data_IF_814282303569
#
_entry.id   IF_814282303569
#
_cell.length_a   1.000
_cell.length_b   1.000
_cell.length_c   1.000
_cell.angle_alpha   90.00
_cell.angle_beta   90.00
_cell.angle_gamma   90.00
#
_symmetry.space_group_name_H-M   'P 1'
#
loop_
_entity.id
_entity.type
_entity.pdbx_description
1 polymer ?
#
# COMPACT_ATOMS: atom_id res chain seq x y z
N UNK A 1 43.38 42.74 11.84
CA UNK A 1 41.78 43.18 11.10
C UNK A 1 41.42 42.03 10.88
N UNK A 2 39.59 41.96 11.01
CA UNK A 2 39.35 40.97 10.32
C UNK A 2 39.27 40.66 8.91
N UNK A 3 39.61 39.50 8.46
CA UNK A 3 39.29 39.32 7.14
C UNK A 3 38.06 38.90 6.68
N UNK A 4 37.57 39.32 5.54
CA UNK A 4 35.84 39.20 5.13
C UNK A 4 35.99 38.33 3.90
N UNK A 5 35.85 36.90 3.51
CA UNK A 5 35.47 35.93 2.51
C UNK A 5 34.31 36.58 1.69
N UNK A 6 34.30 37.14 0.57
CA UNK A 6 33.57 37.35 0.09
C UNK A 6 32.48 36.55 -1.64
N UNK A 7 31.62 36.88 -2.45
CA UNK A 7 31.41 36.22 -3.29
C UNK A 7 31.04 37.77 -3.99
N UNK A 8 31.38 37.85 -5.46
CA UNK A 8 30.71 38.92 -5.78
C UNK A 8 31.05 38.17 -7.68
N UNK A 9 29.97 38.99 -8.49
CA UNK A 9 30.25 39.27 -9.60
C UNK A 9 31.15 40.06 -10.17
N UNK A 10 31.71 39.80 -11.11
CA UNK A 10 31.94 41.29 -12.36
C UNK A 10 31.00 41.77 -12.69
N UNK A 11 31.28 42.67 -13.29
CA UNK A 11 30.52 43.61 -14.46
C UNK A 11 29.91 42.86 -15.75
N UNK A 12 30.79 42.16 -15.90
CA UNK A 12 30.97 41.41 -17.16
C UNK A 12 29.98 39.74 -16.41
N UNK A 13 29.33 39.50 -15.11
CA UNK A 13 28.75 38.52 -14.86
C UNK A 13 29.01 36.79 -14.54
N UNK A 14 30.39 37.35 -14.31
CA UNK A 14 31.87 35.95 -14.04
C UNK A 14 31.42 35.90 -12.42
N UNK A 15 31.75 34.71 -11.71
CA UNK A 15 31.73 34.58 -10.10
C UNK A 15 33.06 34.63 -9.84
N UNK A 16 32.99 35.49 -8.86
CA UNK A 16 34.62 35.84 -8.28
C UNK A 16 34.53 35.93 -6.63
N UNK A 17 35.54 34.62 -6.13
CA UNK A 17 35.71 34.60 -4.60
C UNK A 17 36.45 35.00 -4.26
N UNK A 18 37.27 35.73 -3.24
CA UNK A 18 38.11 36.41 -2.65
C UNK A 18 38.17 37.10 -1.45
N UNK A 19 39.13 37.43 -0.84
CA UNK A 19 39.31 37.67 0.57
C UNK A 19 39.67 39.19 0.46
N UNK A 20 38.93 39.89 1.28
CA UNK A 20 39.57 41.55 1.59
C UNK A 20 39.38 41.89 3.09
N UNK A 21 40.66 42.43 3.36
CA UNK A 21 41.16 42.29 4.83
C UNK A 21 40.14 44.18 5.55
N UNK A 22 39.28 44.28 5.98
CA UNK A 22 39.29 45.70 6.65
C UNK A 22 38.77 45.75 7.51
N UNK A 23 38.69 47.15 8.26
CA UNK A 23 38.43 47.26 9.88
C UNK A 23 37.01 46.52 10.42
N UNK A 24 35.82 47.16 9.40
CA UNK A 24 34.34 46.82 9.47
C UNK A 24 33.75 46.19 8.08
N UNK A 25 32.88 45.43 8.47
CA UNK A 25 31.83 44.87 7.27
C UNK A 25 31.92 45.89 6.18
N UNK A 26 31.38 47.11 6.85
CA UNK A 26 31.00 48.10 5.91
C UNK A 26 32.17 48.80 5.08
N UNK A 27 33.11 49.01 5.80
CA UNK A 27 34.64 49.11 5.03
C UNK A 27 34.84 48.29 4.07
N UNK A 28 34.50 46.89 4.22
CA UNK A 28 34.61 45.60 3.39
C UNK A 28 34.17 45.77 2.36
N UNK A 29 32.59 46.25 2.18
CA UNK A 29 31.64 46.06 1.28
C UNK A 29 32.15 47.98 0.13
N UNK A 30 32.72 48.70 0.70
CA UNK A 30 33.36 49.72 -0.03
C UNK A 30 34.38 49.56 -1.05
N UNK A 31 35.09 48.83 -0.50
CA UNK A 31 36.42 48.13 -0.97
C UNK A 31 36.26 47.23 -2.21
N UNK A 32 35.10 46.59 -2.22
CA UNK A 32 34.71 45.41 -3.28
C UNK A 32 34.06 46.19 -4.33
N UNK A 33 33.15 46.87 -3.75
CA UNK A 33 32.78 48.05 -4.99
C UNK A 33 33.83 48.77 -5.49
N UNK A 34 34.55 49.17 -4.89
CA UNK A 34 35.99 50.40 -5.70
C UNK A 34 36.46 49.53 -6.39
N UNK A 35 36.65 48.46 -6.69
CA UNK A 35 37.25 47.03 -7.56
C UNK A 35 35.97 46.38 -8.39
N UNK A 36 35.28 47.04 -8.58
CA UNK A 36 33.80 47.35 -9.71
C UNK A 36 33.49 45.90 -9.60
N UNK A 37 33.24 45.08 -7.95
CA UNK A 37 32.54 43.71 -8.17
C UNK A 37 30.87 44.45 -7.06
N UNK A 38 30.50 43.56 -7.87
CA UNK A 38 28.96 43.38 -7.13
C UNK A 38 28.82 42.39 -6.51
N UNK A 39 28.70 42.81 -4.94
CA UNK A 39 28.82 41.57 -4.11
C UNK A 39 27.41 40.78 -3.72
N UNK A 40 27.66 39.11 -3.83
CA UNK A 40 26.29 38.68 -3.55
C UNK A 40 26.07 38.01 -2.63
N UNK A 41 27.45 38.10 -1.32
CA UNK A 41 27.64 37.47 -0.03
C UNK A 41 28.52 37.99 0.29
N UNK A 42 28.53 38.51 1.85
CA UNK A 42 29.73 38.51 2.33
C UNK A 42 29.82 37.88 3.76
N UNK A 43 30.95 36.96 4.27
CA UNK A 43 31.07 36.57 5.92
C UNK A 43 32.15 37.05 6.81
N UNK A 44 31.95 37.08 7.38
CA UNK A 44 33.03 37.58 8.29
C UNK A 44 33.85 36.24 8.38
N UNK A 45 35.08 35.95 7.95
CA UNK A 45 35.78 34.64 8.35
C UNK A 45 37.11 35.22 9.59
N UNK A 46 36.61 34.29 10.54
CA UNK A 46 37.04 34.47 11.73
C UNK A 46 38.35 33.34 11.66
N UNK A 47 39.64 33.69 11.35
CA UNK A 47 40.87 33.50 11.82
C UNK A 47 41.90 33.95 10.18
N UNK A 48 42.71 34.16 10.22
CA UNK A 48 43.81 33.96 9.56
C UNK A 48 44.87 33.45 9.72
N UNK A 49 45.37 32.29 9.28
CA UNK A 49 46.33 31.57 9.20
C UNK A 49 46.66 30.37 7.60
N UNK A 50 47.22 31.18 6.92
CA UNK A 50 48.21 30.41 5.60
C UNK A 50 47.43 29.64 4.73
N UNK A 51 47.65 30.95 3.62
CA UNK A 51 47.33 30.87 2.27
C UNK A 51 48.59 29.69 1.69
N UNK A 52 48.36 28.55 1.45
CA UNK A 52 49.22 28.60 0.02
C UNK A 52 49.11 27.05 -0.19
N UNK A 53 49.23 26.83 -1.89
CA UNK A 53 48.07 26.41 -2.91
C UNK A 53 48.65 24.69 -3.28
N UNK A 54 47.70 24.27 -3.83
CA UNK A 54 47.35 22.74 -4.74
C UNK A 54 46.72 22.13 -4.81
N UNK A 55 46.06 21.59 -6.50
CA UNK A 55 45.33 20.82 -6.75
C UNK A 55 45.62 19.08 -6.13
N UNK A 56 44.23 19.13 -6.78
CA UNK A 56 43.82 17.58 -6.33
C UNK A 56 43.70 16.60 -5.44
N UNK A 57 42.50 16.19 -5.41
CA UNK A 57 42.30 14.67 -4.91
C UNK A 57 41.88 14.93 -2.92
N UNK A 58 40.38 14.54 -3.26
CA UNK A 58 39.93 14.48 -2.40
C UNK A 58 38.67 14.51 -2.00
N UNK A 59 37.88 13.43 -2.31
CA UNK A 59 36.09 12.59 -1.86
C UNK A 59 36.18 13.14 -0.55
N UNK A 60 35.24 13.88 -0.45
CA UNK A 60 34.33 14.15 0.67
C UNK A 60 32.74 14.10 0.69
N UNK A 61 32.48 12.81 0.16
CA UNK A 61 31.12 11.89 0.11
C UNK A 61 30.19 12.11 1.48
N UNK A 62 29.47 13.50 0.55
CA UNK A 62 28.30 13.65 1.90
C UNK A 62 27.58 12.50 1.81
N UNK A 63 27.07 11.84 2.63
CA UNK A 63 25.81 10.25 2.26
C UNK A 63 24.97 11.30 2.77
N UNK A 64 24.18 11.91 1.65
CA UNK A 64 23.06 11.90 1.68
C UNK A 64 22.49 10.85 1.49
N UNK A 65 21.45 10.10 2.77
CA UNK A 65 20.63 8.67 2.52
C UNK A 65 20.10 8.98 1.42
N UNK A 66 19.74 9.06 0.16
CA UNK A 66 18.77 9.35 -1.04
C UNK A 66 18.67 7.64 -1.13
N UNK A 67 18.21 6.84 -0.20
CA UNK A 67 17.98 4.96 -1.12
C UNK A 67 16.72 5.17 -1.51
N UNK A 68 16.46 6.04 -3.17
CA UNK A 68 15.32 5.33 -4.19
C UNK A 68 16.44 5.82 -5.34
N UNK A 69 16.72 4.89 -6.22
CA UNK A 69 17.59 5.33 -7.83
C UNK A 69 15.74 4.98 -8.48
N UNK A 70 15.25 6.12 -9.50
CA UNK A 70 14.76 5.78 -10.22
C UNK A 70 13.28 5.49 -9.98
N UNK A 71 12.25 5.43 -8.80
CA UNK A 71 10.77 5.97 -8.96
C UNK A 71 10.51 7.36 -8.80
N UNK A 72 9.46 7.69 -9.79
CA UNK A 72 8.96 9.09 -10.19
C UNK A 72 8.24 9.26 -8.95
N UNK A 73 8.11 10.63 -8.29
CA UNK A 73 7.29 10.84 -7.49
C UNK A 73 5.53 10.21 -7.71
N UNK A 74 4.98 9.59 -6.49
CA UNK A 74 4.06 8.88 -6.07
C UNK A 74 3.38 9.27 -5.17
N UNK A 75 1.77 9.50 -4.91
CA UNK A 75 1.20 9.93 -4.10
C UNK A 75 0.13 8.52 -3.20
N UNK A 76 0.66 8.64 -2.04
CA UNK A 76 -0.07 7.64 -1.06
C UNK A 76 -1.66 7.64 -1.68
N UNK A 77 -2.26 6.02 -1.25
CA UNK A 77 -4.15 6.63 -1.28
C UNK A 77 -4.58 7.32 -0.53
N UNK A 78 -3.86 7.70 0.55
CA UNK A 78 -4.82 8.78 1.57
C UNK A 78 -4.13 10.37 0.40
N UNK A 79 -3.60 10.48 0.10
CA UNK A 79 -3.11 11.61 -0.51
C UNK A 79 -3.85 11.96 -1.26
N UNK A 80 -4.08 10.78 -2.65
CA UNK A 80 -4.44 10.53 -3.55
C UNK A 80 -6.11 10.60 -3.25
N UNK A 81 -6.83 10.07 -2.18
CA UNK A 81 -7.97 10.70 -1.61
C UNK A 81 -8.30 12.49 -1.37
N UNK A 82 -7.71 12.55 -0.59
CA UNK A 82 -7.40 13.82 -0.35
C UNK A 82 -7.22 14.74 -1.22
N UNK A 83 -6.51 14.75 -2.25
CA UNK A 83 -6.23 15.51 -3.33
C UNK A 83 -7.71 16.01 -4.45
N UNK A 84 -7.86 14.59 -4.76
CA UNK A 84 -9.52 13.85 -5.55
C UNK A 84 -10.51 15.10 -4.25
N UNK A 85 -10.80 14.55 -3.48
CA UNK A 85 -11.22 15.44 -2.55
C UNK A 85 -11.32 17.17 -2.50
N UNK A 86 -10.28 17.65 -2.01
CA UNK A 86 -9.90 19.12 -2.35
C UNK A 86 -10.30 19.91 -3.76
N UNK A 87 -9.37 18.98 -4.68
CA UNK A 87 -10.14 19.45 -5.92
C UNK A 87 -11.55 19.12 -6.48
N UNK A 88 -12.28 18.42 -6.07
CA UNK A 88 -13.71 18.12 -6.48
C UNK A 88 -14.45 19.23 -5.86
N UNK A 89 -14.28 19.65 -4.48
CA UNK A 89 -14.57 20.76 -3.33
C UNK A 89 -14.18 21.99 -4.28
N UNK A 90 -13.58 22.20 -4.63
CA UNK A 90 -13.11 23.60 -5.46
C UNK A 90 -13.93 23.69 -6.62
N UNK A 91 -14.12 22.63 -7.22
CA UNK A 91 -14.46 22.50 -9.08
C UNK A 91 -16.14 22.60 -8.57
N UNK A 92 -16.65 22.42 -7.19
CA UNK A 92 -18.08 22.27 -7.23
C UNK A 92 -18.18 23.71 -6.61
N UNK A 93 -17.32 24.11 -5.94
CA UNK A 93 -17.72 25.89 -5.51
C UNK A 93 -17.54 26.61 -6.40
N UNK A 94 -17.15 26.09 -8.22
CA UNK A 94 -17.40 27.02 -9.10
C UNK A 94 -15.44 27.84 -9.47
N UNK A 95 -14.72 26.78 -9.04
CA UNK A 95 -13.32 27.11 -9.21
C UNK A 95 -12.96 27.09 -10.63
N UNK A 96 -12.52 27.83 -11.58
CA UNK A 96 -11.75 27.14 -13.10
C UNK A 96 -10.64 25.74 -12.24
N UNK A 97 -10.45 25.02 -13.13
CA UNK A 97 -9.18 23.66 -12.95
C UNK A 97 -8.13 24.64 -12.51
N UNK A 98 -8.13 25.13 -13.52
CA UNK A 98 -6.26 25.41 -13.32
C UNK A 98 -6.12 26.42 -12.13
N UNK A 99 -6.82 27.57 -11.83
CA UNK A 99 -7.03 28.02 -10.51
C UNK A 99 -7.10 27.01 -9.05
N UNK A 100 -7.89 25.95 -9.33
CA UNK A 100 -7.87 24.50 -8.33
C UNK A 100 -6.77 24.14 -8.16
N UNK A 101 -6.22 23.59 -8.76
CA UNK A 101 -4.68 23.10 -9.03
C UNK A 101 -3.85 24.18 -8.53
N UNK A 102 -3.52 25.30 -8.95
CA UNK A 102 -2.68 26.25 -8.68
C UNK A 102 -2.90 26.50 -7.13
N UNK A 103 -3.70 25.97 -6.45
CA UNK A 103 -4.68 26.82 -5.05
C UNK A 103 -4.06 25.59 -4.08
N UNK A 104 -4.43 24.15 -4.60
CA UNK A 104 -3.25 22.47 -4.55
C UNK A 104 -2.01 22.91 -4.08
N UNK A 105 -1.82 23.35 -5.55
CA UNK A 105 -0.35 23.44 -5.32
C UNK A 105 0.85 23.97 -4.50
N UNK A 106 0.04 25.09 -3.71
CA UNK A 106 0.47 25.80 -2.66
C UNK A 106 0.81 24.96 -1.49
N UNK A 107 -0.62 24.21 -1.47
CA UNK A 107 -0.25 23.58 -0.05
C UNK A 107 1.05 22.37 0.13
N UNK A 108 2.31 23.20 0.75
CA UNK A 108 3.07 22.27 1.03
C UNK A 108 2.53 21.19 2.17
N UNK A 109 2.07 20.11 1.82
CA UNK A 109 2.13 18.76 2.46
C UNK A 109 3.22 17.76 2.08
N UNK A 110 3.32 17.47 1.02
CA UNK A 110 4.12 16.26 0.86
C UNK A 110 5.40 16.55 -0.57
N UNK A 111 6.53 16.46 -0.54
CA UNK A 111 6.95 16.63 -1.55
C UNK A 111 6.67 16.05 -3.14
N UNK A 112 6.57 14.54 -2.99
CA UNK A 112 5.95 13.44 -3.88
C UNK A 112 5.16 14.45 -4.56
N UNK A 113 3.78 14.51 -3.30
CA UNK A 113 2.47 15.04 -4.31
C UNK A 113 2.44 16.38 -4.74
N UNK A 114 3.28 17.35 -3.99
CA UNK A 114 3.34 19.03 -4.18
C UNK A 114 4.06 18.45 -6.24
N UNK A 115 4.72 18.11 -6.00
CA UNK A 115 5.32 17.67 -7.39
C UNK A 115 4.57 17.10 -8.30
N UNK A 116 3.84 16.22 -8.22
CA UNK A 116 2.87 15.84 -9.20
C UNK A 116 1.75 16.89 -9.18
N UNK A 117 0.98 17.51 -8.32
CA UNK A 117 0.12 18.80 -8.56
C UNK A 117 0.63 19.66 -9.39
N UNK A 118 1.98 20.28 -9.03
CA UNK A 118 2.85 21.02 -9.91
C UNK A 118 2.93 20.58 -10.86
N UNK A 119 3.27 19.62 -11.56
CA UNK A 119 3.39 18.76 -13.33
C UNK A 119 1.98 19.37 -13.62
N UNK A 120 0.63 18.52 -13.07
CA UNK A 120 -0.59 18.60 -13.24
C UNK A 120 -1.29 19.93 -13.69
N UNK A 121 -0.62 21.06 -12.57
CA UNK A 121 -0.90 22.22 -13.18
C UNK A 121 -0.44 22.89 -14.23
N UNK A 122 1.05 22.85 -14.47
CA UNK A 122 1.67 23.30 -15.35
C UNK A 122 0.81 22.65 -16.95
N UNK A 123 0.96 21.18 -16.55
CA UNK A 123 0.04 20.60 -18.06
C UNK A 123 -0.98 21.16 -18.35
N UNK A 124 -1.99 21.70 -17.38
CA UNK A 124 -3.47 21.93 -17.69
C UNK A 124 -3.52 23.73 -18.35
N UNK A 125 -2.01 24.48 -17.70
CA UNK A 125 -1.83 25.80 -18.10
C UNK A 125 -1.44 25.86 -19.46
N UNK A 126 -0.73 24.71 -19.40
CA UNK A 126 -0.06 24.61 -21.18
C UNK A 126 -1.41 24.41 -22.26
N UNK A 127 -2.62 23.83 -21.53
CA UNK A 127 -3.53 23.65 -22.28
C UNK A 127 -4.06 21.89 -22.73
N UNK A 128 -2.72 20.72 -22.24
CA UNK A 128 -3.21 19.63 -22.05
C UNK A 128 -4.15 19.52 -21.22
N UNK A 129 -5.00 18.36 -21.97
CA UNK A 129 -6.33 17.61 -20.85
C UNK A 129 -6.06 17.28 -19.24
N UNK A 130 -6.57 17.30 -18.42
CA UNK A 130 -6.18 16.57 -17.36
C UNK A 130 -6.68 15.43 -16.95
N UNK A 131 -7.27 14.34 -17.81
CA UNK A 131 -7.48 13.38 -18.43
C UNK A 131 -5.77 12.72 -18.69
N UNK A 132 -5.09 13.65 -19.52
CA UNK A 132 -3.74 13.01 -20.71
C UNK A 132 -2.88 13.76 -19.29
N UNK A 133 -2.83 14.65 -18.87
CA UNK A 133 -1.94 14.59 -17.73
C UNK A 133 -1.81 14.32 -16.54
N UNK A 134 -3.39 13.18 -16.14
CA UNK A 134 -3.43 12.34 -15.40
C UNK A 134 -2.11 11.21 -15.44
N UNK A 135 -2.70 10.82 -16.92
CA UNK A 135 -2.65 9.36 -17.16
C UNK A 135 -0.90 9.06 -17.42
N UNK A 136 -0.05 9.87 -17.58
CA UNK A 136 1.50 10.01 -16.69
C UNK A 136 1.58 9.45 -15.89
N UNK A 137 0.92 9.75 -14.61
CA UNK A 137 1.21 8.77 -13.19
C UNK A 137 0.42 7.76 -12.92
N UNK A 138 0.98 6.82 -13.97
CA UNK A 138 -0.14 5.55 -13.75
C UNK A 138 -0.41 4.98 -12.40
N UNK A 139 0.86 5.21 -11.70
CA UNK A 139 1.68 4.58 -10.59
C UNK A 139 0.28 5.39 -9.30
N UNK A 140 -0.33 6.37 -9.30
CA UNK A 140 -0.94 7.52 -8.60
C UNK A 140 -2.24 7.05 -8.89
N UNK A 141 -2.31 7.38 -10.09
CA UNK A 141 -4.29 7.48 -10.87
C UNK A 141 -4.35 6.17 -11.64
N UNK A 142 -5.47 4.66 -11.29
CA UNK A 142 -5.52 3.86 -11.79
C UNK A 142 -6.27 4.42 -13.22
N UNK A 143 -6.33 3.66 -14.53
CA UNK A 143 -6.61 3.37 -15.43
C UNK A 143 -8.31 4.42 -15.54
N UNK A 144 -9.02 3.48 -14.20
CA UNK A 144 -10.58 3.64 -14.09
C UNK A 144 -10.65 5.51 -14.20
N UNK A 145 -9.70 5.79 -13.05
CA UNK A 145 -9.54 6.95 -12.40
C UNK A 145 -9.39 7.96 -13.82
N UNK A 146 -8.60 7.64 -14.42
CA UNK A 146 -8.21 8.67 -15.25
C UNK A 146 -9.18 8.47 -16.77
N UNK A 147 -9.78 7.49 -16.77
CA UNK A 147 -11.05 7.06 -17.75
C UNK A 147 -12.81 8.41 -17.05
N UNK A 148 -12.88 7.88 -15.88
CA UNK A 148 -13.74 8.63 -15.67
C UNK A 148 -13.30 9.93 -15.91
N UNK A 149 -12.28 10.78 -15.51
CA UNK A 149 -11.90 12.24 -15.78
C UNK A 149 -12.09 12.44 -17.25
N UNK A 150 -11.53 11.72 -17.94
CA UNK A 150 -11.93 11.98 -19.46
C UNK A 150 -13.10 11.79 -19.99
N UNK A 151 -14.56 11.20 -19.30
CA UNK A 151 -15.82 11.26 -19.60
C UNK A 151 -16.31 12.65 -18.92
N UNK A 152 -16.16 12.79 -17.50
CA UNK A 152 -16.15 13.98 -17.21
C UNK A 152 -15.68 15.57 -17.79
N UNK A 153 -14.38 15.33 -18.54
CA UNK A 153 -13.92 16.20 -19.47
C UNK A 153 -14.77 16.29 -20.48
N UNK A 154 -14.95 15.67 -20.90
CA UNK A 154 -16.10 15.55 -22.69
C UNK A 154 -17.64 15.65 -22.02
N UNK A 155 -18.05 15.46 -21.04
CA UNK A 155 -19.20 16.05 -20.55
C UNK A 155 -19.42 17.58 -19.95
N UNK A 156 -18.78 17.78 -19.72
CA UNK A 156 -18.15 19.04 -18.98
C UNK A 156 -18.73 18.92 -17.41
N UNK A 157 -19.06 17.49 -17.04
CA UNK A 157 -19.30 17.67 -16.12
C UNK A 157 -18.20 16.84 -14.46
N UNK A 158 -16.91 17.48 -14.75
CA UNK A 158 -15.68 17.21 -14.27
C UNK A 158 -16.46 17.22 -12.61
N UNK A 159 -16.86 18.20 -11.88
CA UNK A 159 -17.63 18.05 -10.26
C UNK A 159 -18.10 16.89 -10.04
N UNK A 160 -19.30 16.42 -10.76
CA UNK A 160 -20.06 15.24 -10.20
C UNK A 160 -19.15 13.74 -10.41
N UNK A 161 -18.23 14.28 -11.63
CA UNK A 161 -16.88 12.63 -11.82
C UNK A 161 -16.31 12.70 -10.66
N UNK A 162 -15.74 13.82 -10.11
CA UNK A 162 -14.86 13.79 -8.91
C UNK A 162 -15.51 13.75 -7.75
N UNK A 163 -16.68 13.82 -7.19
CA UNK A 163 -17.63 13.13 -6.30
C UNK A 163 -17.89 11.65 -6.29
N UNK A 164 -18.18 11.38 -7.86
CA UNK A 164 -18.28 9.90 -8.03
C UNK A 164 -16.88 9.22 -7.62
N UNK A 165 -15.87 9.43 -7.65
CA UNK A 165 -14.14 9.15 -7.49
C UNK A 165 -13.99 9.62 -6.16
N UNK A 166 -14.21 10.29 -5.03
CA UNK A 166 -14.33 10.24 -3.34
C UNK A 166 -15.06 9.25 -3.15
N UNK A 167 -16.28 9.26 -3.78
CA UNK A 167 -17.39 7.98 -3.14
C UNK A 167 -17.22 6.86 -2.89
N UNK A 168 -15.88 6.71 -4.50
CA UNK A 168 -15.39 5.31 -4.67
C UNK A 168 -14.77 4.83 -3.85
N UNK A 169 -13.56 6.13 -3.52
CA UNK A 169 -12.14 5.89 -3.15
C UNK A 169 -12.21 5.49 -1.58
N UNK A 170 -13.55 6.54 -0.77
CA UNK A 170 -14.05 6.06 0.38
C UNK A 170 -14.31 5.02 0.78
N UNK A 171 -15.17 4.59 0.01
CA UNK A 171 -15.55 3.16 0.51
C UNK A 171 -14.83 1.90 0.44
N UNK A 172 -14.12 2.38 -0.84
CA UNK A 172 -12.49 1.22 -0.93
C UNK A 172 -11.39 1.30 0.72
N UNK A 173 -11.60 2.52 1.14
CA UNK A 173 -10.80 2.72 2.28
C UNK A 173 -11.67 2.35 3.27
N UNK A 174 -12.85 2.37 3.57
CA UNK A 174 -13.73 1.74 4.65
C UNK A 174 -14.25 0.44 4.29
N UNK A 175 -13.88 -0.50 3.29
CA UNK A 175 -14.05 -1.81 2.93
C UNK A 175 -12.47 -2.56 3.19
N UNK A 176 -11.34 -1.95 3.40
CA UNK A 176 -10.26 -2.33 3.69
C UNK A 176 -10.06 -1.94 5.44
N UNK A 177 -10.42 -1.23 5.49
CA UNK A 177 -10.40 -0.85 7.11
C UNK A 177 -11.33 -1.58 7.84
N UNK A 178 -12.50 -2.01 7.57
CA UNK A 178 -12.78 -3.03 7.81
C UNK A 178 -12.40 -4.42 7.96
N UNK A 179 -11.64 -4.66 6.43
CA UNK A 179 -10.96 -6.41 6.88
C UNK A 179 -9.97 -5.84 7.95
N UNK A 180 -9.42 -4.73 7.67
CA UNK A 180 -8.06 -5.11 8.55
C UNK A 180 -8.17 -4.79 10.06
N UNK A 181 -9.14 -4.41 10.71
CA UNK A 181 -9.76 -4.35 12.06
C UNK A 181 -10.64 -5.50 12.40
N UNK A 182 -10.73 -6.26 11.69
CA UNK A 182 -11.24 -7.72 11.23
C UNK A 182 -10.45 -8.59 12.33
N UNK A 183 -9.17 -8.41 11.37
CA UNK A 183 -8.24 -9.24 11.71
C UNK A 183 -7.09 -9.32 12.51
N UNK A 184 -7.61 -7.86 13.10
CA UNK A 184 -6.59 -7.11 14.57
C UNK A 184 -6.59 -8.27 15.97
N UNK A 185 -8.41 -8.55 15.85
CA UNK A 185 -8.26 -9.62 17.20
C UNK A 185 -7.57 -10.79 17.39
N UNK A 186 -7.84 -11.61 15.41
CA UNK A 186 -6.82 -12.66 15.74
C UNK A 186 -5.15 -12.45 16.02
N UNK A 187 -4.87 -11.52 15.21
CA UNK A 187 -3.82 -10.97 15.46
C UNK A 187 -3.09 -10.79 17.12
N UNK A 188 -4.18 -10.60 17.77
CA UNK A 188 -3.79 -10.63 18.96
C UNK A 188 -3.08 -11.44 19.77
N UNK A 189 -4.57 -12.35 19.76
CA UNK A 189 -4.33 -13.58 20.22
C UNK A 189 -3.51 -14.42 19.53
N UNK A 190 -2.80 -14.67 18.46
CA UNK A 190 -2.09 -15.24 18.16
C UNK A 190 -0.91 -14.81 18.65
N UNK A 191 -0.50 -13.48 18.73
CA UNK A 191 1.00 -12.99 19.42
C UNK A 191 0.94 -13.02 20.62
N UNK A 192 0.08 -13.22 21.44
CA UNK A 192 -0.20 -13.67 22.78
C UNK A 192 0.27 -15.01 23.42
N UNK A 193 -0.43 -15.72 22.30
CA UNK A 193 -0.66 -16.97 22.29
C UNK A 193 0.92 -17.67 22.02
N UNK A 194 1.56 -17.35 21.25
CA UNK A 194 3.05 -17.27 20.39
C UNK A 194 3.84 -17.40 21.90
N UNK A 195 3.66 -16.17 22.23
CA UNK A 195 4.61 -15.42 23.35
C UNK A 195 4.56 -16.27 24.41
N UNK A 196 3.51 -16.49 25.00
CA UNK A 196 3.28 -17.41 25.97
C UNK A 196 4.47 -18.76 25.73
N UNK A 197 3.25 -19.11 24.21
CA UNK A 197 4.55 -20.66 23.75
C UNK A 197 5.71 -20.83 24.18
N UNK A 198 6.21 -19.32 23.54
CA UNK A 198 8.34 -19.31 23.64
C UNK A 198 8.68 -18.97 25.11
N UNK A 199 8.22 -18.09 25.95
CA UNK A 199 8.17 -18.00 26.69
C UNK A 199 8.05 -19.61 27.93
N UNK A 200 7.56 -20.17 27.76
CA UNK A 200 7.35 -21.55 28.45
C UNK A 200 8.16 -22.73 27.56
N UNK A 201 8.92 -22.50 26.06
CA UNK A 201 9.47 -23.49 25.88
C UNK A 201 10.98 -22.85 26.43
N UNK A 202 11.28 -21.36 26.28
CA UNK A 202 12.40 -20.85 26.55
C UNK A 202 13.22 -20.47 27.78
N UNK A 203 12.22 -20.81 28.64
CA UNK A 203 12.36 -20.16 30.38
C UNK A 203 12.09 -21.37 31.37
N UNK A 204 10.96 -21.94 31.29
CA UNK A 204 10.02 -22.92 32.33
C UNK A 204 10.60 -24.35 31.82
N UNK A 205 10.86 -24.55 30.31
CA UNK A 205 11.19 -26.19 30.27
C UNK A 205 12.26 -26.65 30.32
N UNK A 206 13.46 -25.50 29.94
CA UNK A 206 14.76 -25.52 30.43
C UNK A 206 15.16 -26.21 31.61
N UNK A 207 14.34 -25.30 32.04
CA UNK A 207 14.71 -25.88 34.23
C UNK A 207 13.86 -26.91 34.88
N UNK A 208 13.15 -27.29 33.97
CA UNK A 208 12.39 -28.63 34.65
C UNK A 208 13.77 -29.60 33.92
N UNK A 209 13.97 -29.51 32.90
CA UNK A 209 15.05 -30.27 32.40
C UNK A 209 16.40 -30.76 32.98
N UNK A 210 16.76 -29.59 33.43
CA UNK A 210 18.00 -30.05 34.21
C UNK A 210 17.51 -30.78 35.33
N UNK A 211 16.35 -30.36 36.39
CA UNK A 211 15.49 -31.30 37.29
C UNK A 211 15.65 -32.50 37.27
N UNK A 212 15.20 -33.05 35.98
CA UNK A 212 15.03 -34.47 35.46
C UNK A 212 16.43 -34.99 35.53
N UNK A 213 17.48 -34.55 34.53
CA UNK A 213 18.76 -35.13 34.26
C UNK A 213 19.76 -35.40 35.76
N UNK A 214 19.10 -34.79 36.96
CA UNK A 214 19.84 -34.71 38.37
C UNK A 214 19.05 -35.67 38.67
N UNK A 215 17.61 -36.35 38.94
CA UNK A 215 16.84 -37.30 39.32
C UNK A 215 17.27 -38.78 38.31
N UNK A 216 17.97 -38.31 37.14
CA UNK A 216 17.78 -39.91 36.26
C UNK A 216 16.60 -41.01 36.71
N UNK A 217 15.78 -39.75 36.51
CA UNK A 217 14.45 -40.89 35.94
C UNK A 217 14.14 -40.74 34.90
N UNK A 218 13.05 -41.71 33.95
CA UNK A 218 12.56 -41.83 32.72
C UNK A 218 11.67 -41.02 32.36
N UNK A 219 12.19 -39.92 31.64
CA UNK A 219 11.26 -38.60 31.13
C UNK A 219 9.93 -39.39 30.49
N UNK A 220 8.80 -38.66 30.38
CA UNK A 220 7.28 -39.18 29.92
C UNK A 220 7.73 -38.39 28.37
N UNK A 221 6.70 -39.23 27.45
CA UNK A 221 7.12 -38.99 26.15
C UNK A 221 7.03 -37.90 25.76
N UNK A 222 5.82 -37.04 26.02
CA UNK A 222 5.50 -35.48 25.98
C UNK A 222 6.04 -34.81 26.35
N UNK A 223 7.13 -35.10 27.66
CA UNK A 223 8.51 -34.16 28.22
C UNK A 223 9.48 -34.36 27.63
N UNK A 224 9.30 -35.52 26.76
CA UNK A 224 10.76 -35.53 25.83
C UNK A 224 10.87 -34.70 24.26
N UNK A 225 9.49 -34.69 23.94
CA UNK A 225 9.20 -34.07 22.56
C UNK A 225 9.19 -32.30 22.93
N UNK A 226 8.85 -32.31 23.85
CA UNK A 226 8.84 -30.70 24.41
C UNK A 226 10.19 -30.65 24.55
N UNK A 227 10.98 -31.16 25.33
CA UNK A 227 12.14 -30.99 25.49
C UNK A 227 12.98 -30.84 24.40
N UNK A 228 13.12 -31.32 23.33
CA UNK A 228 13.59 -31.84 21.81
C UNK A 228 13.06 -30.69 21.04
N UNK A 229 12.06 -30.70 21.28
CA UNK A 229 11.69 -28.69 20.30
C UNK A 229 12.38 -27.55 21.50
N UNK A 230 12.49 -27.44 22.48
CA UNK A 230 12.89 -26.80 23.41
C UNK A 230 14.74 -26.63 23.16
N UNK A 231 15.47 -27.45 22.78
CA UNK A 231 16.63 -27.39 23.10
C UNK A 231 16.75 -26.86 21.49
N UNK A 232 15.91 -27.31 20.27
CA UNK A 232 16.02 -27.06 19.30
C UNK A 232 15.48 -25.38 18.47
N UNK A 233 14.76 -24.86 19.79
CA UNK A 233 14.47 -23.63 19.93
C UNK A 233 15.64 -22.99 20.74
N UNK A 234 16.58 -23.15 21.35
CA UNK A 234 17.16 -22.81 21.89
C UNK A 234 18.71 -22.91 21.73
N UNK A 235 18.71 -23.68 20.78
CA UNK A 235 20.47 -23.71 19.98
C UNK A 235 19.58 -23.21 18.30
N UNK A 236 18.85 -23.12 18.00
CA UNK A 236 18.28 -23.27 16.23
C UNK A 236 17.57 -22.11 16.31
N UNK A 237 16.69 -21.84 17.43
CA UNK A 237 15.74 -20.07 17.55
C UNK A 237 16.38 -19.21 16.44
N UNK A 238 17.30 -18.40 16.50
CA UNK A 238 17.60 -18.13 15.51
C UNK A 238 17.51 -18.08 13.87
N UNK A 239 18.31 -19.18 14.02
CA UNK A 239 18.37 -19.90 12.41
C UNK A 239 16.44 -20.26 11.51
N UNK A 240 15.69 -20.89 12.77
CA UNK A 240 14.62 -20.90 12.50
C UNK A 240 13.50 -19.75 12.48
N UNK A 241 13.65 -18.45 12.92
CA UNK A 241 13.32 -16.97 12.44
C UNK A 241 13.88 -16.36 11.75
N UNK A 242 14.93 -17.03 11.11
CA UNK A 242 15.93 -16.63 9.56
C UNK A 242 15.45 -17.22 8.54
N UNK A 243 15.42 -18.59 8.36
CA UNK A 243 14.46 -19.59 7.87
C UNK A 243 13.26 -19.10 7.68
N UNK A 244 12.24 -18.81 8.76
CA UNK A 244 10.81 -18.18 8.31
C UNK A 244 10.78 -17.01 7.66
N UNK A 245 12.10 -16.02 8.38
CA UNK A 245 11.90 -14.79 7.39
C UNK A 245 12.50 -15.06 5.97
N UNK A 246 13.81 -15.60 5.27
CA UNK A 246 13.54 -16.27 3.94
C UNK A 246 12.57 -16.81 3.39
N UNK A 247 11.87 -17.89 3.67
CA UNK A 247 10.82 -18.20 3.65
C UNK A 247 9.52 -17.49 2.85
N UNK A 248 9.20 -16.47 3.96
CA UNK A 248 8.47 -15.68 3.82
C UNK A 248 8.71 -14.71 2.80
N UNK A 249 10.11 -13.69 2.56
CA UNK A 249 10.44 -13.42 1.63
C UNK A 249 10.42 -14.35 0.25
N UNK A 250 10.84 -15.57 0.19
CA UNK A 250 11.06 -16.26 -1.41
C UNK A 250 9.15 -16.24 -1.43
N UNK A 251 8.25 -16.74 -0.41
CA UNK A 251 6.76 -17.11 -1.08
C UNK A 251 6.17 -15.45 -1.59
N UNK A 252 6.69 -14.30 -0.96
CA UNK A 252 6.68 -12.84 -1.50
C UNK A 252 6.73 -12.78 -2.60
N UNK A 253 8.14 -13.04 -2.91
CA UNK A 253 8.89 -13.10 -4.54
C UNK A 253 7.89 -14.33 -5.43
N UNK A 254 7.57 -15.42 -5.11
CA UNK A 254 6.99 -16.50 -5.67
C UNK A 254 5.74 -15.94 -6.17
N UNK A 255 4.85 -15.67 -5.35
CA UNK A 255 3.34 -14.74 -5.40
C UNK A 255 3.57 -13.70 -6.28
N UNK A 256 4.79 -12.65 -6.61
CA UNK A 256 4.99 -11.96 -7.22
C UNK A 256 5.37 -12.51 -8.94
N UNK A 257 5.75 -13.48 -9.22
CA UNK A 257 5.31 -14.30 -11.16
C UNK A 257 4.02 -14.39 -11.16
N UNK A 258 4.26 -14.38 -12.22
CA UNK A 258 2.74 -15.03 -13.32
C UNK A 258 1.65 -16.21 -12.65
N UNK A 259 2.93 -17.09 -12.78
CA UNK A 259 2.31 -18.51 -12.31
C UNK A 259 1.94 -18.74 -10.73
N UNK A 260 2.93 -18.15 -9.96
CA UNK A 260 2.69 -17.83 -8.51
C UNK A 260 1.21 -17.51 -7.94
N UNK A 261 1.35 -16.19 -8.44
CA UNK A 261 0.03 -15.35 -8.48
C UNK A 261 -1.70 -15.79 -8.94
N UNK A 262 -1.40 -16.67 -10.18
CA UNK A 262 -2.29 -17.56 -10.63
C UNK A 262 -2.58 -18.51 -9.70
N UNK A 263 -1.67 -19.45 -9.84
CA UNK A 263 -1.83 -20.62 -8.18
C UNK A 263 -2.70 -19.67 -7.31
N UNK A 264 -2.08 -18.88 -6.96
CA UNK A 264 -2.39 -18.33 -5.38
C UNK A 264 -4.14 -17.67 -5.51
N UNK A 265 -4.57 -17.29 -7.33
CA UNK A 265 -5.97 -16.43 -6.87
C UNK A 265 -6.76 -18.32 -7.33
N UNK A 266 -6.46 -19.26 -7.77
CA UNK A 266 -7.21 -20.14 -8.04
C UNK A 266 -7.03 -21.15 -6.72
N UNK A 267 -6.22 -20.69 -5.44
CA UNK A 267 -6.26 -21.97 -4.88
C UNK A 267 -7.45 -21.11 -3.62
N UNK A 268 -7.24 -19.46 -3.32
CA UNK A 268 -8.57 -18.40 -2.90
C UNK A 268 -9.96 -19.00 -3.52
N UNK A 269 -10.16 -19.21 -4.28
CA UNK A 269 -11.74 -19.51 -4.80
C UNK A 269 -11.70 -21.24 -4.88
N UNK A 270 -11.46 -22.04 -4.44
CA UNK A 270 -11.11 -23.38 -3.91
C UNK A 270 -11.19 -23.15 -2.47
N UNK A 271 -11.07 -22.59 -1.34
CA UNK A 271 -11.17 -22.49 -0.05
C UNK A 271 -12.60 -22.19 0.34
N UNK A 272 -13.61 -22.80 0.77
CA UNK A 272 -15.05 -22.36 1.24
C UNK A 272 -15.00 -21.07 1.77
N UNK A 273 -14.37 -20.59 2.86
CA UNK A 273 -14.81 -19.60 4.00
C UNK A 273 -14.07 -18.15 2.72
N UNK A 274 -13.31 -18.68 1.88
CA UNK A 274 -12.37 -17.49 1.24
C UNK A 274 -13.04 -17.16 0.19
N UNK A 275 -13.38 -18.21 -0.44
CA UNK A 275 -13.98 -18.22 -2.04
C UNK A 275 -15.21 -16.88 -1.97
N UNK A 276 -16.14 -16.83 -0.69
CA UNK A 276 -17.20 -16.08 -0.47
C UNK A 276 -16.79 -14.82 -0.12
N UNK A 277 -15.69 -14.49 0.31
CA UNK A 277 -14.54 -13.30 0.48
C UNK A 277 -14.62 -12.52 -1.19
N UNK A 278 -13.66 -14.01 -1.81
CA UNK A 278 -13.39 -13.59 -3.32
C UNK A 278 -14.08 -12.98 -4.16
N UNK A 279 -15.05 -13.67 -4.25
CA UNK A 279 -16.24 -13.48 -5.09
C UNK A 279 -16.94 -12.36 -5.14
N UNK A 280 -17.26 -12.21 -3.48
CA UNK A 280 -18.00 -10.80 -2.77
C UNK A 280 -17.68 -9.74 -3.70
N UNK A 281 -16.50 -9.25 -3.21
CA UNK A 281 -15.18 -8.59 -3.20
C UNK A 281 -15.30 -7.81 -5.10
N UNK A 282 -15.08 -9.06 -5.70
CA UNK A 282 -14.37 -8.81 -6.99
C UNK A 282 -15.66 -8.67 -7.91
N UNK A 283 -17.28 -8.87 -7.61
CA UNK A 283 -17.89 -9.15 -8.16
C UNK A 283 -18.69 -7.72 -7.69
N UNK A 284 -18.57 -7.15 -6.34
CA UNK A 284 -19.19 -5.81 -6.20
C UNK A 284 -17.66 -4.61 -6.75
N UNK A 285 -16.91 -5.00 -6.78
CA UNK A 285 -16.05 -4.81 -7.40
C UNK A 285 -16.29 -4.30 -9.55
N UNK A 286 -16.65 -5.20 -9.49
CA UNK A 286 -17.19 -5.58 -11.54
C UNK A 286 -18.46 -4.44 -11.07
N UNK A 287 -19.05 -4.78 -10.48
CA UNK A 287 -20.53 -4.66 -10.76
C UNK A 287 -20.28 -2.79 -11.30
N UNK A 288 -20.22 -2.15 -9.58
CA UNK A 288 -19.78 -1.08 -9.31
C UNK A 288 -18.65 -0.08 -9.98
N UNK A 289 -17.52 -1.20 -11.10
CA UNK A 289 -16.71 -0.40 -11.87
C UNK A 289 -17.77 0.18 -13.59
N UNK A 290 -18.33 -1.42 -13.46
CA UNK A 290 -18.84 -0.93 -15.05
C UNK A 290 -20.40 0.15 -15.09
N UNK A 291 -20.81 -0.07 -13.67
CA UNK A 291 -21.86 0.67 -13.42
C UNK A 291 -21.46 2.40 -13.73
N UNK A 292 -20.43 3.06 -12.95
CA UNK A 292 -19.56 4.10 -12.85
C UNK A 292 -19.52 4.77 -14.26
N UNK A 293 -19.19 3.61 -14.78
CA UNK A 293 -18.12 3.72 -16.57
C UNK A 293 -19.38 3.68 -17.58
N UNK A 294 -20.56 3.12 -17.60
CA UNK A 294 -21.74 3.14 -18.34
C UNK A 294 -22.68 4.39 -18.14
N UNK A 295 -22.90 4.58 -16.59
CA UNK A 295 -23.44 5.40 -16.02
C UNK A 295 -22.60 6.67 -16.71
N UNK A 296 -21.38 6.82 -17.05
CA UNK A 296 -20.91 8.38 -17.38
C UNK A 296 -20.89 8.18 -18.84
N UNK A 297 -21.37 7.44 -19.73
CA UNK A 297 -21.26 7.79 -21.22
C UNK A 297 -20.06 7.04 -21.55
N UNK A 298 -19.74 5.70 -20.94
CA UNK A 298 -18.61 5.09 -21.52
C UNK A 298 -19.28 3.88 -22.29
N UNK A 299 -18.71 3.39 -23.61
CA UNK A 299 -19.13 2.56 -23.92
C UNK A 299 -18.68 1.03 -23.32
N UNK A 300 -19.70 0.04 -23.76
CA UNK A 300 -19.57 -1.18 -22.69
C UNK A 300 -18.43 -2.15 -22.97
N UNK A 301 -17.68 -2.01 -24.04
CA UNK A 301 -16.76 -2.45 -24.73
C UNK A 301 -14.76 -1.92 -24.25
N UNK A 302 -15.15 -0.89 -24.24
CA UNK A 302 -14.48 0.15 -23.49
C UNK A 302 -14.18 -0.19 -21.87
N UNK A 303 -15.68 -0.30 -21.48
CA UNK A 303 -15.76 -0.29 -19.73
C UNK A 303 -15.13 -1.62 -19.56
N UNK A 304 -15.57 -2.77 -19.85
CA UNK A 304 -14.92 -4.17 -19.59
C UNK A 304 -13.74 -4.12 -20.06
N UNK A 305 -12.95 -3.67 -21.02
CA UNK A 305 -11.73 -3.46 -20.54
C UNK A 305 -10.79 -2.85 -19.56
N UNK A 306 -11.19 -1.48 -18.88
CA UNK A 306 -11.33 -1.16 -17.78
C UNK A 306 -11.40 -1.89 -16.72
N UNK A 307 -12.60 -2.24 -16.80
CA UNK A 307 -13.13 -3.46 -15.45
C UNK A 307 -12.01 -4.79 -15.47
N UNK A 308 -11.59 -5.10 -16.65
CA UNK A 308 -11.14 -6.26 -16.92
C UNK A 308 -9.39 -5.88 -16.36
N UNK A 309 -8.95 -5.23 -16.24
CA UNK A 309 -7.65 -4.08 -15.32
C UNK A 309 -7.71 -3.74 -13.97
N UNK A 310 -9.02 -3.87 -13.66
CA UNK A 310 -9.46 -3.30 -12.48
C UNK A 310 -9.42 -4.13 -11.41
N UNK A 311 -9.70 -5.87 -11.95
CA UNK A 311 -9.86 -6.96 -10.76
C UNK A 311 -8.69 -6.93 -10.51
N UNK A 312 -8.62 -7.73 -9.51
CA UNK A 312 -7.30 -8.30 -9.00
C UNK A 312 -7.16 -9.82 -9.30
N UNK A 313 -8.13 -10.41 -9.42
CA UNK A 313 -8.05 -11.52 -9.17
C UNK A 313 -8.00 -12.04 -10.52
N UNK A 314 -6.84 -12.91 -11.09
CA UNK A 314 -6.81 -12.98 -12.23
C UNK A 314 -7.32 -14.22 -13.12
N UNK A 315 -8.23 -14.84 -12.39
CA UNK A 315 -8.96 -15.59 -12.60
C UNK A 315 -10.45 -15.65 -13.51
N UNK A 316 -10.41 -14.43 -12.48
CA UNK A 316 -12.09 -13.64 -12.69
C UNK A 316 -11.93 -12.53 -13.87
N UNK A 317 -10.62 -11.65 -13.98
CA UNK A 317 -9.95 -11.05 -15.06
C UNK A 317 -9.69 -11.87 -16.55
N UNK A 318 -9.01 -13.10 -16.37
CA UNK A 318 -9.67 -13.87 -17.63
C UNK A 318 -10.94 -14.31 -18.36
N UNK A 319 -12.02 -14.24 -16.97
CA UNK A 319 -12.98 -14.50 -17.68
C UNK A 319 -13.81 -13.66 -18.01
N UNK A 320 -13.45 -12.05 -17.86
CA UNK A 320 -13.75 -10.96 -18.08
C UNK A 320 -13.50 -10.81 -19.70
N UNK A 321 -11.70 -11.03 -19.81
CA UNK A 321 -11.49 -10.65 -21.14
C UNK A 321 -12.04 -11.48 -22.28
N UNK A 322 -12.57 -12.77 -21.99
CA UNK A 322 -12.99 -13.87 -22.84
C UNK A 322 -14.67 -13.72 -22.41
N UNK A 323 -15.34 -12.61 -21.89
CA UNK A 323 -16.55 -12.36 -22.28
C UNK A 323 -16.89 -11.01 -23.47
N UNK A 324 -15.58 -10.16 -22.88
CA UNK A 324 -15.42 -9.11 -23.67
C UNK A 324 -15.18 -9.29 -24.97
N UNK A 325 -14.52 -10.60 -25.44
CA UNK A 325 -14.09 -11.00 -26.87
C UNK A 325 -15.34 -11.63 -27.38
N UNK A 326 -15.99 -11.52 -26.23
CA UNK A 326 -17.64 -12.57 -26.85
C UNK A 326 -18.59 -11.32 -27.04
N UNK A 327 -18.44 -10.25 -27.07
CA UNK A 327 -19.77 -9.19 -27.08
C UNK A 327 -19.33 -8.88 -28.38
N UNK A 328 -19.92 -8.24 -29.13
CA UNK A 328 -20.18 -7.71 -30.72
C UNK A 328 -20.84 -6.19 -30.33
N UNK A 329 -20.93 -5.41 -30.94
CA UNK A 329 -20.98 -3.98 -31.56
C UNK A 329 -22.77 -4.35 -31.43
N UNK A 330 -23.28 -3.89 -30.38
CA UNK A 330 -24.77 -4.08 -30.58
C UNK A 330 -25.59 -5.18 -29.74
N UNK A 331 -24.55 -5.26 -29.02
CA UNK A 331 -24.88 -6.76 -27.91
C UNK A 331 -25.22 -6.80 -26.74
N UNK A 332 -26.06 -7.87 -25.83
CA UNK A 332 -25.96 -8.02 -24.64
C UNK A 332 -25.10 -8.60 -24.27
N UNK A 333 -24.35 -8.40 -22.87
CA UNK A 333 -23.53 -8.52 -22.17
C UNK A 333 -23.93 -9.93 -21.12
N UNK A 334 -25.18 -9.79 -20.30
CA UNK A 334 -25.62 -10.97 -19.73
C UNK A 334 -25.27 -12.54 -19.62
N UNK A 335 -25.26 -12.53 -21.96
CA UNK A 335 -25.32 -13.72 -22.15
C UNK A 335 -23.90 -14.60 -21.95
N UNK A 336 -22.42 -13.23 -22.68
CA UNK A 336 -21.18 -13.80 -22.60
C UNK A 336 -20.79 -13.98 -21.12
N UNK A 337 -21.17 -13.26 -20.49
CA UNK A 337 -20.77 -13.36 -18.80
C UNK A 337 -21.75 -14.82 -18.44
N UNK A 338 -22.57 -15.22 -18.29
CA UNK A 338 -23.41 -16.47 -17.76
C UNK A 338 -22.63 -17.76 -18.66
N UNK A 339 -21.94 -17.60 -19.40
CA UNK A 339 -21.22 -18.73 -20.45
C UNK A 339 -20.03 -18.84 -19.57
N UNK A 340 -19.38 -17.95 -19.00
CA UNK A 340 -18.27 -18.11 -18.39
C UNK A 340 -18.64 -19.09 -17.11
N UNK A 341 -19.60 -19.72 -16.44
CA UNK A 341 -19.75 -20.49 -15.52
C UNK A 341 -19.30 -20.28 -13.89
N UNK A 342 -18.32 -18.78 -14.31
CA UNK A 342 -17.85 -18.43 -13.01
C UNK A 342 -18.81 -16.88 -12.47
N UNK A 343 -19.56 -16.25 -13.25
CA UNK A 343 -20.51 -15.64 -12.70
C UNK A 343 -21.97 -16.21 -12.33
N UNK A 344 -22.44 -15.67 -10.93
CA UNK A 344 -23.43 -16.44 -10.69
C UNK A 344 -24.71 -16.13 -11.00
N UNK A 345 -25.57 -17.19 -11.41
CA UNK A 345 -26.75 -16.53 -12.18
C UNK A 345 -27.32 -15.38 -11.74
N UNK A 346 -28.12 -15.06 -10.64
CA UNK A 346 -28.48 -13.87 -9.94
C UNK A 346 -27.54 -12.39 -10.82
N UNK A 347 -26.71 -12.71 -11.07
CA UNK A 347 -25.81 -11.64 -11.54
C UNK A 347 -26.11 -11.30 -12.94
N UNK A 348 -26.12 -12.84 -13.73
CA UNK A 348 -26.52 -12.22 -14.62
C UNK A 348 -27.93 -11.98 -15.36
N UNK A 349 -28.54 -12.37 -14.24
CA UNK A 349 -30.05 -12.31 -14.50
C UNK A 349 -30.64 -10.47 -14.41
N UNK A 350 -29.83 -10.46 -13.61
CA UNK A 350 -30.28 -8.78 -13.19
C UNK A 350 -29.27 -7.93 -13.92
N UNK A 351 -28.30 -8.32 -14.49
CA UNK A 351 -27.79 -7.77 -15.63
C UNK A 351 -28.72 -7.76 -17.21
N UNK A 352 -29.38 -8.91 -17.39
CA UNK A 352 -30.31 -8.69 -18.14
C UNK A 352 -31.69 -8.11 -18.48
N UNK A 353 -31.78 -8.27 -17.15
CA UNK A 353 -33.25 -7.16 -17.15
C UNK A 353 -32.72 -5.68 -17.12
N UNK A 354 -31.40 -5.53 -16.88
CA UNK A 354 -30.97 -3.99 -17.14
C UNK A 354 -31.30 -3.67 -18.50
N UNK A 355 -30.68 -4.68 -19.17
CA UNK A 355 -30.40 -4.70 -20.64
C UNK A 355 -31.64 -4.46 -21.34
N UNK A 356 -32.74 -5.41 -20.60
CA UNK A 356 -34.19 -5.62 -21.22
C UNK A 356 -34.75 -4.43 -21.14
N UNK A 357 -34.45 -3.51 -19.86
CA UNK A 357 -35.43 -2.20 -18.84
C UNK A 357 -34.15 -0.64 -19.78
N UNK A 358 -33.10 -1.27 -20.13
CA UNK A 358 -32.27 -0.14 -20.85
C UNK A 358 -32.26 0.41 -19.37
N UNK A 359 -31.95 0.33 -17.91
CA UNK A 359 -31.62 0.92 -17.00
C UNK A 359 -30.10 -0.32 -16.42
N UNK A 360 -29.13 -0.06 -17.17
CA UNK A 360 -28.10 -0.87 -16.81
C UNK A 360 -27.42 -0.13 -15.59
N UNK A 361 -27.22 1.02 -15.41
CA UNK A 361 -26.71 1.84 -14.33
C UNK A 361 -27.29 0.99 -13.39
N UNK A 362 -28.17 1.39 -13.02
CA UNK A 362 -29.48 0.74 -12.03
C UNK A 362 -29.28 -0.51 -11.67
N UNK A 363 -29.31 -1.61 -12.59
CA UNK A 363 -29.18 -2.97 -12.06
C UNK A 363 -27.79 -3.04 -11.68
N UNK A 364 -26.97 -2.72 -12.24
CA UNK A 364 -25.09 -2.65 -11.75
C UNK A 364 -24.77 -1.84 -10.56
N UNK A 365 -25.71 -1.14 -10.35
CA UNK A 365 -25.46 -0.41 -8.75
C UNK A 365 -26.41 -1.58 -8.07
N UNK A 366 -27.17 -1.97 -7.89
CA UNK A 366 -27.64 -2.66 -7.31
C UNK A 366 -27.58 -3.97 -7.02
N UNK A 367 -26.97 -4.94 -8.09
CA UNK A 367 -25.28 -5.66 -7.70
C UNK A 367 -24.38 -5.60 -7.08
N UNK A 368 -24.03 -4.46 -7.15
CA UNK A 368 -22.97 -3.71 -6.52
C UNK A 368 -23.01 -3.82 -5.02
N UNK A 369 -24.15 -3.51 -4.62
CA UNK A 369 -24.89 -3.35 -3.43
C UNK A 369 -25.38 -4.64 -2.93
N UNK A 370 -25.69 -5.29 -3.62
CA UNK A 370 -25.79 -7.09 -2.80
C UNK A 370 -24.62 -7.55 -2.09
N UNK A 371 -23.39 -7.11 -3.88
CA UNK A 371 -22.12 -8.64 -3.49
C UNK A 371 -21.48 -7.37 -2.43
N UNK A 372 -21.80 -6.07 -2.34
CA UNK A 372 -21.05 -5.41 -1.07
C UNK A 372 -21.39 -5.83 0.33
N UNK A 373 -22.93 -6.06 0.44
CA UNK A 373 -23.74 -6.53 1.53
C UNK A 373 -23.21 -8.03 1.90
N UNK A 374 -22.93 -8.89 0.73
CA UNK A 374 -22.61 -10.03 1.00
C UNK A 374 -21.29 -10.82 1.43
N UNK A 375 -20.11 -9.09 1.16
CA UNK A 375 -19.09 -9.02 1.82
C UNK A 375 -18.42 -8.95 2.46
N UNK A 376 -19.53 -7.83 3.18
CA UNK A 376 -19.43 -7.76 5.13
C UNK A 376 -19.77 -8.76 5.40
N UNK A 377 -20.96 -9.57 5.15
CA UNK A 377 -21.67 -10.68 5.81
C UNK A 377 -20.20 -12.18 5.89
N UNK A 378 -19.68 -12.22 4.68
CA UNK A 378 -19.06 -13.16 4.51
C UNK A 378 -18.21 -12.82 5.16
N UNK A 379 -17.15 -11.58 5.48
CA UNK A 379 -16.14 -10.97 6.31
C UNK A 379 -16.60 -11.35 7.98
N UNK A 380 -17.11 -10.81 8.58
CA UNK A 380 -18.48 -11.16 9.99
C UNK A 380 -18.50 -13.13 10.08
N UNK A 381 -18.79 -13.52 9.34
CA UNK A 381 -18.78 -15.36 9.22
C UNK A 381 -16.75 -16.01 9.62
N UNK A 382 -16.31 -15.34 8.10
CA UNK A 382 -15.12 -16.03 8.56
C UNK A 382 -14.37 -15.66 9.74
N UNK A 383 -14.51 -14.07 10.10
CA UNK A 383 -13.84 -13.45 11.81
C UNK A 383 -14.92 -14.76 13.02
N UNK A 384 -15.75 -14.69 12.30
CA UNK A 384 -16.56 -15.25 14.02
C UNK A 384 -16.59 -17.07 14.33
N UNK A 385 -15.98 -17.55 12.98
CA UNK A 385 -15.67 -19.04 13.05
C UNK A 385 -14.34 -19.19 13.11
N UNK A 386 -13.55 -18.13 12.71
CA UNK A 386 -11.72 -18.41 13.33
C UNK A 386 -11.62 -18.26 14.63
N UNK A 387 -12.49 -16.98 15.12
CA UNK A 387 -12.36 -17.22 16.68
C UNK A 387 -12.32 -17.96 17.67
N UNK A 388 -13.16 -19.28 17.54
CA UNK A 388 -13.29 -20.54 17.91
C UNK A 388 -11.85 -21.74 17.63
N UNK A 389 -11.95 -21.40 16.48
CA UNK A 389 -10.75 -22.12 16.25
C UNK A 389 -9.68 -21.50 16.90
N UNK A 390 -9.02 -20.92 16.46
CA UNK A 390 -7.73 -19.64 17.39
C UNK A 390 -7.71 -20.32 18.88
N UNK A 391 -9.05 -20.24 19.73
CA UNK A 391 -9.52 -20.51 20.81
C UNK A 391 -8.81 -21.98 21.06
N UNK A 392 -9.45 -22.75 20.59
CA UNK A 392 -9.37 -24.35 20.60
C UNK A 392 -7.72 -24.64 20.37
N UNK A 393 -7.30 -24.13 18.79
CA UNK A 393 -5.66 -24.28 18.99
C UNK A 393 -5.06 -23.54 19.94
N UNK A 394 -4.97 -22.49 20.38
CA UNK A 394 -4.40 -22.17 21.80
C UNK A 394 -4.50 -23.16 23.11
N UNK A 395 -5.80 -23.42 23.72
CA UNK A 395 -5.67 -24.02 24.35
C UNK A 395 -5.04 -25.69 24.17
N UNK A 396 -5.53 -26.07 23.33
CA UNK A 396 -4.51 -27.10 23.00
C UNK A 396 -2.99 -27.35 22.92
N UNK A 397 -2.50 -25.89 22.38
CA UNK A 397 -1.35 -25.97 22.52
C UNK A 397 -0.44 -25.76 23.94
N UNK A 398 -1.30 -24.89 24.82
CA UNK A 398 -0.75 -24.51 26.03
C UNK A 398 -1.12 -25.14 26.94
N UNK A 399 -2.50 -25.89 26.54
CA UNK A 399 -2.72 -27.28 27.39
C UNK A 399 -1.50 -28.50 27.26
N UNK A 400 -1.03 -28.72 26.40
CA UNK A 400 -0.25 -29.86 26.00
C UNK A 400 1.31 -29.49 26.98
N UNK A 401 1.38 -27.95 26.79
CA UNK A 401 2.67 -27.34 27.49
C UNK A 401 2.51 -28.08 29.00
N UNK A 402 1.24 -27.43 29.88
CA UNK A 402 0.68 -27.67 31.33
C UNK A 402 0.73 -29.32 31.24
N UNK A 403 0.04 -30.02 30.95
CA UNK A 403 0.11 -31.31 30.88
C UNK A 403 1.49 -32.56 31.02
N UNK A 404 2.24 -32.15 30.16
CA UNK A 404 3.73 -32.05 30.35
C UNK A 404 4.87 -31.71 31.20
N UNK A 405 4.24 -30.60 31.56
CA UNK A 405 4.95 -29.96 32.92
C UNK A 405 4.55 -30.51 34.05
N UNK A 406 2.82 -30.87 34.34
CA UNK A 406 2.16 -31.79 35.52
C UNK A 406 2.30 -32.95 35.32
N UNK A 407 2.53 -33.94 34.18
CA UNK A 407 2.79 -35.28 34.61
C UNK A 407 4.52 -35.70 35.02
N UNK A 408 5.39 -34.40 34.37
CA UNK A 408 7.23 -34.56 34.85
C UNK A 408 6.90 -33.97 36.22
N UNK A 409 6.12 -32.67 36.92
CA UNK A 409 5.94 -32.88 38.19
C UNK A 409 5.83 -33.96 39.18
N UNK A 410 4.47 -34.87 38.78
CA UNK A 410 3.88 -36.41 39.32
C UNK A 410 5.11 -37.46 39.29
N UNK A 411 6.03 -37.68 38.48
CA UNK A 411 6.76 -38.65 38.35
C UNK A 411 7.95 -38.06 39.05
N UNK A 412 8.17 -36.72 38.98
CA UNK A 412 9.48 -36.82 40.15
C UNK A 412 8.49 -37.00 41.62
N UNK A 413 7.56 -36.64 41.87
CA UNK A 413 7.19 -37.17 43.13
C UNK A 413 6.98 -38.65 43.38
N UNK A 414 6.49 -39.14 42.39
CA UNK A 414 6.40 -40.76 42.35
C UNK A 414 7.84 -41.58 42.88
N UNK A 415 8.70 -40.84 41.99
CA UNK A 415 10.10 -41.16 42.65
C UNK A 415 10.99 -41.39 43.40
N UNK A 416 10.37 -40.39 44.12
CA UNK A 416 10.77 -40.11 45.87
C UNK A 416 10.31 -40.86 46.83
N UNK A 417 9.08 -41.22 46.32
CA UNK A 417 8.01 -42.10 47.48
C UNK A 417 8.27 -43.90 46.84
N UNK A 418 9.53 -43.91 46.19
CA UNK A 418 9.93 -45.41 46.12
C UNK A 418 11.19 -45.29 46.29
#
# INVERSE_FOLDING_TARGET
>A
MPVYAYIARSRSGEKIEGSIEAADRHAAILQAERLGHVLVSIRESAAAAAAKPGADGGKASKWRFTLRPGRGPRMGARETLQFTTELGDLLASGMKLGNALNTLSRRRTRPDADAIIASLRDDIIRGTSLSEALSRFKETFPPLFVSMIRAGEASGALPEVMQRLVRNMERMQETKEKVIMALVYPGIVLTAGAGTLVFAMSFVIPRFAIIFTELKSTLPLPTKILIGISDGMAHYGIFILAGIVIAAVLIRRWLKTDLGISWWHAFQLRVPLIRSIVYASNFAQFARTLGMLIGNGVSVLEALGIVERAIQNRVLSAEIRNARSRVTDGATISVPLAAGKVFPPILTDMLAIGEETGDMSGALGHIAQRYENELDRSVKIFTTVLEPILIVLMAVLVGFVAISILLAVFDMTSGLNA
#
